data_IF_674111746930
#
_entry.id   IF_674111746930
#
_cell.length_a   1.000
_cell.length_b   1.000
_cell.length_c   1.000
_cell.angle_alpha   90.00
_cell.angle_beta   90.00
_cell.angle_gamma   90.00
#
_symmetry.space_group_name_H-M   'P 1'
#
loop_
_entity.id
_entity.type
_entity.pdbx_description
1 polymer ?
#
# COMPACT_ATOMS: atom_id res chain seq x y z
N UNK A 1 -127.85 171.42 53.16
CA UNK A 1 -126.53 170.43 53.59
C UNK A 1 -126.69 169.02 52.86
N UNK A 2 -127.57 168.00 52.64
CA UNK A 2 -127.15 166.95 51.90
C UNK A 2 -125.94 166.85 50.89
N UNK A 3 -125.52 167.27 50.07
CA UNK A 3 -124.88 167.09 49.13
C UNK A 3 -123.16 166.95 49.64
N UNK A 4 -122.66 167.72 50.43
CA UNK A 4 -121.52 168.30 50.55
C UNK A 4 -120.87 166.67 51.34
N UNK A 5 -121.36 165.70 52.03
CA UNK A 5 -121.23 164.66 52.62
C UNK A 5 -120.77 163.86 51.33
N UNK A 6 -121.73 163.19 50.67
CA UNK A 6 -121.25 162.68 49.52
C UNK A 6 -119.89 162.94 48.84
N UNK A 7 -119.64 163.82 48.49
CA UNK A 7 -118.25 164.58 47.88
C UNK A 7 -117.35 163.91 48.14
N UNK A 8 -117.44 164.06 49.90
CA UNK A 8 -115.90 163.67 50.82
C UNK A 8 -115.94 162.14 50.33
N UNK A 9 -116.86 161.06 50.70
CA UNK A 9 -116.84 159.67 50.35
C UNK A 9 -116.43 159.20 49.02
N UNK A 10 -116.96 160.02 48.05
CA UNK A 10 -116.76 159.39 46.84
C UNK A 10 -114.92 159.79 46.66
N UNK A 11 -114.80 160.84 47.00
CA UNK A 11 -113.15 161.30 46.84
C UNK A 11 -112.28 160.16 47.91
N UNK A 12 -112.44 159.37 48.31
CA UNK A 12 -111.82 158.59 49.68
C UNK A 12 -112.42 157.62 48.90
N UNK A 13 -113.21 156.87 48.11
CA UNK A 13 -113.52 155.70 46.97
C UNK A 13 -112.47 155.62 46.21
N UNK A 14 -112.68 157.14 45.74
CA UNK A 14 -111.72 156.64 44.30
C UNK A 14 -109.96 156.83 44.28
N UNK A 15 -109.59 157.45 45.59
CA UNK A 15 -107.96 157.12 46.28
C UNK A 15 -107.90 155.69 46.02
N UNK A 16 -108.76 155.20 47.09
CA UNK A 16 -108.66 153.78 47.40
C UNK A 16 -108.60 152.97 45.96
N UNK A 17 -109.54 153.32 45.07
CA UNK A 17 -109.15 152.55 43.57
C UNK A 17 -108.45 152.86 43.04
N UNK A 18 -107.98 154.49 42.84
CA UNK A 18 -106.74 154.85 41.93
C UNK A 18 -105.75 154.00 42.49
N UNK A 19 -105.70 153.58 43.93
CA UNK A 19 -104.10 152.57 44.54
C UNK A 19 -104.41 151.38 43.92
N UNK A 20 -105.46 150.93 44.25
CA UNK A 20 -105.65 149.28 43.33
C UNK A 20 -105.33 148.81 42.62
N UNK A 21 -105.92 150.15 41.53
CA UNK A 21 -105.46 149.67 40.28
C UNK A 21 -104.26 150.32 39.89
N UNK A 22 -103.51 150.98 40.59
CA UNK A 22 -102.05 150.80 40.29
C UNK A 22 -101.31 149.72 40.89
N UNK A 23 -101.44 148.65 42.00
CA UNK A 23 -101.63 148.03 42.07
C UNK A 23 -101.68 146.29 41.48
N UNK A 24 -102.94 146.38 40.68
CA UNK A 24 -103.32 145.61 40.13
C UNK A 24 -102.38 145.79 38.55
N UNK A 25 -102.12 146.74 37.88
CA UNK A 25 -101.57 147.11 36.75
C UNK A 25 -100.41 146.95 37.12
N UNK A 26 -99.02 147.12 37.73
CA UNK A 26 -97.93 146.45 38.55
C UNK A 26 -97.77 145.15 38.75
N UNK A 27 -98.78 144.47 39.33
CA UNK A 27 -98.75 143.03 39.51
C UNK A 27 -99.33 141.88 38.07
N UNK A 28 -99.88 142.93 37.16
CA UNK A 28 -100.74 142.35 35.94
C UNK A 28 -99.29 142.56 34.97
N UNK A 29 -98.08 143.55 34.70
CA UNK A 29 -96.61 143.69 34.66
C UNK A 29 -95.79 142.89 35.24
N UNK A 30 -95.79 142.50 36.36
CA UNK A 30 -95.10 141.56 36.71
C UNK A 30 -95.30 140.36 36.38
N UNK A 31 -96.55 139.69 36.71
CA UNK A 31 -96.81 138.26 36.10
C UNK A 31 -96.69 138.25 34.66
N UNK A 32 -96.54 139.36 33.36
CA UNK A 32 -96.47 139.18 32.00
C UNK A 32 -94.58 139.07 31.87
N UNK A 33 -94.02 139.28 32.70
CA UNK A 33 -92.88 139.54 32.95
C UNK A 33 -92.03 137.96 32.89
N UNK A 34 -92.84 137.98 34.33
CA UNK A 34 -92.65 136.20 35.08
C UNK A 34 -92.81 135.58 33.65
N UNK A 35 -94.14 135.32 33.20
CA UNK A 35 -94.60 134.57 31.72
C UNK A 35 -93.72 134.39 30.76
N UNK A 36 -92.94 135.88 30.35
CA UNK A 36 -92.13 136.09 29.60
C UNK A 36 -90.71 135.37 29.55
N UNK A 37 -90.11 135.55 31.19
CA UNK A 37 -89.10 134.96 31.47
C UNK A 37 -89.18 133.15 31.49
N UNK A 38 -90.06 132.58 32.09
CA UNK A 38 -90.40 131.35 32.44
C UNK A 38 -90.70 130.70 30.78
N UNK A 39 -91.60 131.75 29.64
CA UNK A 39 -91.31 131.10 28.26
C UNK A 39 -89.92 131.29 27.46
N UNK A 40 -89.19 132.16 28.14
CA UNK A 40 -87.84 132.06 27.26
C UNK A 40 -86.97 130.84 28.22
N UNK A 41 -87.10 130.70 29.86
CA UNK A 41 -86.34 129.61 30.09
C UNK A 41 -86.87 128.15 29.33
N UNK A 42 -88.29 128.15 29.11
CA UNK A 42 -88.40 126.57 28.12
C UNK A 42 -88.28 126.74 27.10
N UNK A 43 -88.47 127.77 26.16
CA UNK A 43 -87.37 127.70 25.19
C UNK A 43 -86.07 127.73 24.64
N UNK A 44 -85.30 128.36 25.87
CA UNK A 44 -83.91 127.61 25.39
C UNK A 44 -83.79 126.12 26.22
N UNK A 45 -84.34 125.81 27.39
CA UNK A 45 -84.23 124.58 27.41
C UNK A 45 -84.73 123.31 26.72
N UNK A 46 -86.06 123.79 25.77
CA UNK A 46 -86.31 122.90 24.61
C UNK A 46 -85.36 123.00 23.35
N UNK A 47 -84.53 124.04 22.99
CA UNK A 47 -83.81 124.32 22.17
C UNK A 47 -82.42 123.43 22.56
N UNK A 48 -81.76 123.34 24.08
CA UNK A 48 -80.90 122.75 24.90
C UNK A 48 -80.84 120.75 24.49
N UNK A 49 -82.79 120.80 25.05
CA UNK A 49 -82.91 119.20 24.69
C UNK A 49 -82.98 118.77 23.44
N UNK A 50 -83.31 120.01 22.54
CA UNK A 50 -83.28 119.15 20.80
C UNK A 50 -82.03 118.89 20.10
N UNK A 51 -80.84 119.50 20.86
CA UNK A 51 -79.18 119.84 20.76
C UNK A 51 -78.91 118.43 21.04
N UNK A 52 -79.10 118.36 22.45
CA UNK A 52 -78.96 117.09 23.05
C UNK A 52 -79.69 115.72 22.25
N UNK A 53 -80.90 115.56 22.16
CA UNK A 53 -81.62 114.72 21.60
C UNK A 53 -80.72 114.60 20.20
N UNK A 54 -80.32 114.90 19.36
CA UNK A 54 -79.96 115.04 18.09
C UNK A 54 -78.70 115.06 18.41
N UNK A 55 -77.62 114.94 18.83
CA UNK A 55 -76.59 114.92 19.53
C UNK A 55 -76.31 113.21 19.78
N UNK A 56 -77.91 112.52 20.69
CA UNK A 56 -77.70 111.29 20.77
C UNK A 56 -78.12 110.20 19.67
N UNK A 57 -78.89 110.93 19.08
CA UNK A 57 -78.88 110.03 17.45
C UNK A 57 -78.14 109.84 17.12
N UNK A 58 -77.16 111.08 16.62
CA UNK A 58 -75.91 110.96 16.22
C UNK A 58 -74.69 109.78 17.19
N UNK A 59 -74.91 109.92 17.75
CA UNK A 59 -73.91 109.07 18.65
C UNK A 59 -74.55 107.46 18.39
N UNK A 60 -76.05 107.37 18.61
CA UNK A 60 -76.55 106.09 18.44
C UNK A 60 -76.29 105.24 16.78
N UNK A 61 -76.59 106.50 15.81
CA UNK A 61 -76.32 105.60 14.45
C UNK A 61 -74.59 105.42 14.35
N UNK A 62 -73.70 105.73 14.98
CA UNK A 62 -72.60 105.72 15.02
C UNK A 62 -71.98 104.22 15.54
N UNK A 63 -72.54 104.31 16.50
CA UNK A 63 -72.32 102.94 17.31
C UNK A 63 -73.28 102.01 16.86
N UNK A 64 -74.67 101.92 15.75
CA UNK A 64 -74.75 100.88 14.84
C UNK A 64 -74.06 100.95 13.85
N UNK A 65 -73.45 101.57 12.80
CA UNK A 65 -72.48 101.32 12.13
C UNK A 65 -71.24 100.39 12.86
N UNK A 66 -70.96 101.07 13.85
CA UNK A 66 -69.94 100.06 14.43
C UNK A 66 -70.52 98.07 14.83
N UNK A 67 -71.47 98.65 15.05
CA UNK A 67 -72.20 96.92 15.86
C UNK A 67 -72.13 96.30 14.31
N UNK A 68 -72.38 97.02 13.12
CA UNK A 68 -72.98 96.31 12.09
C UNK A 68 -71.14 96.03 11.40
N UNK A 69 -70.19 96.53 11.92
CA UNK A 69 -68.91 95.95 11.50
C UNK A 69 -68.27 95.07 11.73
N UNK A 70 -68.81 95.38 13.51
CA UNK A 70 -68.35 93.71 14.66
C UNK A 70 -68.81 92.71 14.13
N UNK A 71 -70.09 93.02 13.45
CA UNK A 71 -70.90 91.74 13.30
C UNK A 71 -70.01 90.82 11.96
N UNK A 72 -69.88 91.76 11.07
CA UNK A 72 -69.25 91.41 9.89
C UNK A 72 -67.93 90.65 9.98
N UNK A 73 -67.83 91.35 10.97
CA UNK A 73 -65.87 90.60 11.24
C UNK A 73 -65.99 89.16 11.93
N UNK A 74 -67.24 89.38 13.17
CA UNK A 74 -67.66 88.45 13.74
C UNK A 74 -67.86 86.90 13.07
N UNK A 75 -68.87 87.36 11.45
CA UNK A 75 -69.34 86.37 11.06
C UNK A 75 -67.94 85.67 9.92
N UNK A 76 -67.00 86.63 9.56
CA UNK A 76 -65.70 86.64 8.68
C UNK A 76 -64.98 85.51 10.14
N UNK A 77 -65.10 85.53 10.67
CA UNK A 77 -63.93 85.13 11.71
C UNK A 77 -64.77 82.98 12.28
N UNK A 78 -65.87 83.80 12.22
CA UNK A 78 -66.87 82.46 12.55
C UNK A 78 -66.63 81.25 10.94
N UNK A 79 -66.43 82.31 10.34
CA UNK A 79 -66.05 81.03 8.76
C UNK A 79 -64.48 80.33 8.55
N UNK A 80 -63.54 81.73 9.38
CA UNK A 80 -62.45 81.16 9.43
C UNK A 80 -62.07 79.34 10.37
N UNK A 81 -63.16 80.04 10.98
CA UNK A 81 -62.95 78.63 12.39
C UNK A 81 -63.51 77.46 11.92
N UNK A 82 -64.54 77.72 11.41
CA UNK A 82 -65.19 76.23 10.81
C UNK A 82 -64.23 75.78 9.73
N UNK A 83 -63.74 76.68 9.22
CA UNK A 83 -62.99 75.75 7.93
C UNK A 83 -61.64 75.36 8.28
N UNK A 84 -60.93 75.76 9.77
CA UNK A 84 -59.80 75.05 10.32
C UNK A 84 -60.41 74.06 11.30
N UNK A 85 -61.43 73.91 11.84
CA UNK A 85 -62.07 72.89 11.87
C UNK A 85 -62.23 71.44 11.24
N UNK A 86 -62.77 72.07 9.99
CA UNK A 86 -62.63 71.26 9.02
C UNK A 86 -61.20 70.12 8.99
N UNK A 87 -60.37 71.30 8.66
CA UNK A 87 -58.73 70.92 8.44
C UNK A 87 -57.92 70.29 9.64
N UNK A 88 -58.47 70.61 10.33
CA UNK A 88 -58.08 69.58 12.04
C UNK A 88 -58.17 68.37 12.04
N UNK A 89 -59.62 67.93 11.40
CA UNK A 89 -60.83 66.47 11.47
C UNK A 89 -59.42 66.16 10.18
N UNK A 90 -59.72 66.45 9.50
CA UNK A 90 -58.64 65.75 7.82
C UNK A 90 -57.57 65.97 8.35
N UNK A 91 -56.47 66.18 8.83
CA UNK A 91 -55.34 66.05 9.58
C UNK A 91 -55.55 64.90 10.44
N UNK A 92 -56.48 64.78 11.49
CA UNK A 92 -56.77 64.22 12.52
C UNK A 92 -56.59 62.67 12.12
N UNK A 93 -57.70 62.70 10.65
CA UNK A 93 -57.80 61.12 10.19
C UNK A 93 -56.71 60.56 9.36
N UNK A 94 -55.58 61.75 8.80
CA UNK A 94 -54.50 61.54 8.19
C UNK A 94 -53.56 60.58 9.17
N UNK A 95 -53.14 61.54 10.34
CA UNK A 95 -52.66 61.03 11.96
C UNK A 95 -53.11 59.58 12.23
N UNK A 96 -54.51 59.33 11.95
CA UNK A 96 -55.00 58.26 12.57
C UNK A 96 -54.60 56.74 11.14
N UNK A 97 -54.70 57.28 10.43
CA UNK A 97 -54.53 56.56 9.07
C UNK A 97 -52.81 56.21 8.95
N UNK A 98 -51.98 56.82 9.45
CA UNK A 98 -50.31 56.91 9.51
C UNK A 98 -50.10 56.00 10.58
N UNK A 99 -50.73 56.21 11.44
CA UNK A 99 -50.51 55.20 12.99
C UNK A 99 -50.57 54.00 12.73
N UNK A 100 -51.93 53.76 12.22
CA UNK A 100 -52.06 52.30 11.92
C UNK A 100 -51.21 51.73 10.77
N UNK A 101 -50.48 52.34 9.56
CA UNK A 101 -49.48 51.86 8.88
C UNK A 101 -47.69 51.61 9.32
N UNK A 102 -48.03 52.46 10.63
CA UNK A 102 -46.83 52.65 11.05
C UNK A 102 -46.77 51.54 12.29
N UNK A 103 -47.92 51.13 12.84
CA UNK A 103 -48.00 49.95 13.74
C UNK A 103 -47.51 48.54 13.25
N UNK A 104 -47.98 48.63 11.64
CA UNK A 104 -48.73 47.34 10.73
C UNK A 104 -46.69 47.11 10.47
N UNK A 105 -45.89 48.35 10.48
CA UNK A 105 -44.67 48.43 9.74
C UNK A 105 -44.09 47.44 10.76
N UNK A 106 -43.90 47.98 12.08
CA UNK A 106 -43.37 47.60 13.09
C UNK A 106 -43.57 46.35 13.61
N UNK A 107 -44.66 45.23 13.26
CA UNK A 107 -45.01 44.19 13.87
C UNK A 107 -44.62 43.44 12.44
N UNK A 108 -44.50 43.48 11.12
CA UNK A 108 -43.77 43.11 10.52
C UNK A 108 -42.41 43.05 10.61
N UNK A 109 -41.71 44.29 11.60
CA UNK A 109 -40.11 44.39 11.47
C UNK A 109 -39.46 43.22 12.63
N UNK A 110 -40.58 42.98 13.61
CA UNK A 110 -40.60 42.50 14.34
C UNK A 110 -40.68 41.12 13.82
N UNK A 111 -41.85 40.85 13.09
CA UNK A 111 -41.49 39.53 12.82
C UNK A 111 -40.36 38.76 11.77
N UNK A 112 -40.02 39.77 11.05
CA UNK A 112 -38.98 39.44 10.46
C UNK A 112 -37.60 39.38 11.33
N UNK A 113 -37.40 40.59 12.31
CA UNK A 113 -36.63 39.69 13.41
C UNK A 113 -36.44 38.84 14.05
N UNK A 114 -37.30 37.95 14.10
CA UNK A 114 -37.60 36.65 14.80
C UNK A 114 -36.62 35.84 13.57
N UNK A 115 -37.37 36.21 12.71
CA UNK A 115 -37.10 34.72 11.23
C UNK A 115 -35.64 34.94 11.18
N UNK A 116 -34.92 36.04 11.07
CA UNK A 116 -33.48 35.90 10.63
C UNK A 116 -32.77 35.29 12.08
N UNK A 117 -33.33 35.68 13.66
CA UNK A 117 -32.54 34.65 14.32
C UNK A 117 -32.87 33.32 14.61
N UNK A 118 -33.96 32.62 13.63
CA UNK A 118 -33.97 31.28 13.70
C UNK A 118 -33.35 30.66 12.41
N UNK A 119 -33.09 31.55 11.19
CA UNK A 119 -32.36 31.44 10.29
C UNK A 119 -30.68 31.11 10.23
N UNK A 120 -30.65 32.07 11.29
CA UNK A 120 -29.25 32.17 11.89
C UNK A 120 -28.72 30.83 12.87
N UNK A 121 -29.65 30.61 13.80
CA UNK A 121 -29.65 29.44 14.34
C UNK A 121 -29.20 27.94 13.54
N UNK A 122 -30.21 27.99 12.11
CA UNK A 122 -30.29 26.91 11.86
C UNK A 122 -28.79 26.65 11.08
N UNK A 123 -28.69 28.08 10.67
CA UNK A 123 -27.43 28.14 9.79
C UNK A 123 -26.14 27.75 10.39
N UNK A 124 -26.45 27.46 11.60
CA UNK A 124 -24.93 27.89 12.45
C UNK A 124 -25.18 26.32 12.76
N UNK A 125 -25.99 26.09 13.14
CA UNK A 125 -26.00 23.79 13.62
C UNK A 125 -26.11 23.18 12.57
N UNK A 126 -27.03 23.47 11.60
CA UNK A 126 -26.83 22.45 10.64
C UNK A 126 -25.98 21.75 9.53
N UNK A 127 -24.96 23.04 9.03
CA UNK A 127 -23.80 22.82 8.65
C UNK A 127 -22.39 23.04 9.13
N UNK A 128 -22.37 23.41 10.57
CA UNK A 128 -21.47 22.82 11.74
C UNK A 128 -21.65 21.44 12.08
N UNK A 129 -22.63 20.53 12.33
CA UNK A 129 -22.82 19.42 12.54
C UNK A 129 -22.46 18.36 11.62
N UNK A 130 -23.01 19.05 10.43
CA UNK A 130 -22.06 18.08 9.03
C UNK A 130 -21.01 18.17 8.91
N UNK A 131 -20.60 19.46 8.72
CA UNK A 131 -19.11 19.12 8.58
C UNK A 131 -18.06 18.43 9.93
N UNK A 132 -18.72 18.80 11.33
CA UNK A 132 -18.18 17.89 12.20
C UNK A 132 -18.02 16.90 12.04
N UNK A 133 -19.30 15.82 11.68
CA UNK A 133 -19.17 14.77 11.15
C UNK A 133 -18.75 14.40 10.46
N UNK A 134 -18.27 14.88 9.10
CA UNK A 134 -17.55 14.57 8.34
C UNK A 134 -15.79 14.82 8.12
N UNK A 135 -15.49 15.81 9.31
CA UNK A 135 -14.33 15.81 9.87
C UNK A 135 -13.67 14.76 10.51
N UNK A 136 -14.35 13.96 11.35
CA UNK A 136 -14.36 13.26 12.38
C UNK A 136 -14.55 12.03 11.53
N UNK A 137 -15.50 11.57 10.59
CA UNK A 137 -15.25 10.30 9.67
C UNK A 137 -13.58 10.63 9.17
N UNK A 138 -13.42 11.65 8.19
CA UNK A 138 -12.08 11.90 7.63
C UNK A 138 -10.87 11.68 8.40
N UNK A 139 -10.73 12.07 9.59
CA UNK A 139 -10.29 11.71 10.78
C UNK A 139 -9.66 10.27 11.10
N UNK A 140 -11.00 9.63 11.24
CA UNK A 140 -11.00 7.95 11.18
C UNK A 140 -10.32 7.45 10.61
N UNK A 141 -10.36 8.16 8.87
CA UNK A 141 -10.26 6.75 7.89
C UNK A 141 -8.46 7.79 7.88
N UNK A 142 -7.96 8.62 7.97
CA UNK A 142 -6.45 9.12 7.95
C UNK A 142 -5.91 8.65 8.96
N UNK A 143 -6.52 8.07 10.05
CA UNK A 143 -6.10 7.13 10.94
C UNK A 143 -5.52 6.07 10.50
N UNK A 144 -6.70 5.38 9.85
CA UNK A 144 -7.12 3.84 9.35
C UNK A 144 -5.73 3.45 8.29
N UNK A 145 -5.50 4.22 7.44
CA UNK A 145 -4.62 5.04 6.24
C UNK A 145 -3.14 4.96 7.14
N UNK A 146 -3.52 5.30 7.89
CA UNK A 146 -1.69 5.46 8.46
C UNK A 146 -1.41 4.33 8.80
N UNK A 147 -2.44 3.33 9.59
CA UNK A 147 -1.94 2.05 10.37
C UNK A 147 -1.29 1.00 9.18
N UNK A 148 -1.93 1.35 7.80
CA UNK A 148 -2.10 0.55 7.02
C UNK A 148 -0.35 0.41 6.10
N UNK A 149 -0.26 1.69 5.98
CA UNK A 149 1.06 2.15 5.89
C UNK A 149 2.16 1.92 6.65
N UNK A 150 2.38 1.99 7.75
CA UNK A 150 2.96 1.47 8.53
C UNK A 150 3.47 -0.05 8.58
N UNK A 151 2.13 -0.74 8.21
CA UNK A 151 2.16 -2.39 8.44
C UNK A 151 3.00 -2.43 6.96
N UNK A 152 2.93 -2.12 6.11
CA UNK A 152 3.42 -1.87 4.46
C UNK A 152 4.96 -1.51 4.91
N UNK A 153 5.07 -0.53 5.58
CA UNK A 153 6.49 -0.04 5.27
C UNK A 153 7.25 -1.80 5.75
N UNK A 154 6.87 -2.29 6.96
CA UNK A 154 7.50 -3.17 8.12
C UNK A 154 7.31 -4.43 7.33
N UNK A 155 6.38 -5.03 6.25
CA UNK A 155 6.96 -5.84 5.54
C UNK A 155 7.70 -5.48 4.21
N UNK A 156 7.39 -4.74 3.47
CA UNK A 156 8.74 -4.19 3.16
C UNK A 156 10.27 -4.16 3.33
N UNK A 157 10.29 -3.64 4.98
CA UNK A 157 11.70 -4.41 5.41
C UNK A 157 11.94 -5.85 5.47
N UNK A 158 11.51 -6.53 5.86
CA UNK A 158 11.25 -8.16 5.86
C UNK A 158 11.60 -8.65 4.92
N UNK A 159 10.95 -8.16 3.36
CA UNK A 159 11.23 -8.35 2.34
C UNK A 159 12.59 -8.34 1.81
N UNK A 160 13.13 -6.68 2.22
CA UNK A 160 14.64 -6.58 1.62
C UNK A 160 15.11 -7.50 2.90
N UNK A 161 15.23 -7.27 3.97
CA UNK A 161 15.98 -8.75 4.66
C UNK A 161 15.99 -10.35 3.69
N UNK A 162 14.96 -10.94 3.45
CA UNK A 162 15.09 -11.82 2.40
C UNK A 162 15.36 -11.95 1.87
N UNK A 163 15.44 -10.57 0.41
CA UNK A 163 16.41 -10.65 -0.71
C UNK A 163 17.43 -10.42 -0.29
N UNK A 164 18.41 -9.49 0.79
CA UNK A 164 19.93 -9.89 0.92
C UNK A 164 20.18 -11.19 1.87
N UNK A 165 19.57 -11.70 2.07
CA UNK A 165 19.80 -13.44 2.90
C UNK A 165 19.57 -14.11 1.49
N UNK A 166 18.73 -14.09 0.35
CA UNK A 166 18.74 -14.37 -0.85
C UNK A 166 20.09 -14.58 -1.54
N UNK A 167 20.74 -12.90 -1.89
CA UNK A 167 22.34 -12.51 -2.20
C UNK A 167 22.95 -13.55 -1.95
N UNK A 168 22.94 -13.76 -0.52
CA UNK A 168 24.33 -14.18 0.26
C UNK A 168 24.30 -15.37 0.07
N UNK A 169 22.97 -16.46 -0.12
CA UNK A 169 23.08 -17.81 -0.40
C UNK A 169 23.33 -17.93 -2.09
N UNK A 170 22.81 -17.15 -2.50
CA UNK A 170 23.88 -17.11 -4.45
C UNK A 170 24.90 -17.25 -4.50
N UNK A 171 25.58 -15.74 -3.55
CA UNK A 171 27.21 -16.22 -3.95
C UNK A 171 27.52 -17.82 -3.22
N UNK A 172 27.19 -17.90 -1.67
CA UNK A 172 27.76 -19.15 -1.44
C UNK A 172 27.41 -20.43 -2.26
N UNK A 173 26.38 -19.99 -3.06
CA UNK A 173 26.28 -21.35 -4.21
C UNK A 173 27.14 -21.29 -5.20
N UNK A 174 27.87 -20.00 -6.16
CA UNK A 174 28.36 -19.90 -7.07
C UNK A 174 29.93 -20.35 -6.19
N UNK A 175 30.44 -19.92 -5.08
CA UNK A 175 31.89 -20.28 -4.40
C UNK A 175 31.53 -21.77 -4.84
N UNK A 176 30.80 -22.43 -4.43
CA UNK A 176 30.50 -23.70 -4.32
C UNK A 176 31.12 -24.71 -5.59
N UNK A 177 29.86 -23.88 -6.74
CA UNK A 177 30.06 -24.53 -7.83
C UNK A 177 31.73 -24.08 -8.61
N UNK A 178 31.90 -23.20 -8.00
CA UNK A 178 33.51 -23.21 -8.59
C UNK A 178 34.77 -24.21 -8.14
N UNK A 179 34.22 -24.32 -6.76
CA UNK A 179 35.42 -25.53 -6.14
C UNK A 179 34.82 -26.82 -6.56
N UNK A 180 33.45 -27.12 -7.25
CA UNK A 180 33.53 -28.20 -7.36
C UNK A 180 33.84 -28.90 -8.82
N UNK A 181 33.53 -26.84 -10.01
CA UNK A 181 34.73 -27.44 -11.17
C UNK A 181 36.21 -27.45 -10.85
N UNK A 182 36.81 -27.21 -10.08
CA UNK A 182 37.79 -27.69 -9.67
C UNK A 182 38.26 -28.38 -9.70
N UNK A 183 38.22 -29.61 -8.83
CA UNK A 183 37.99 -30.79 -8.47
C UNK A 183 37.50 -31.54 -9.15
N UNK A 184 36.28 -31.19 -10.05
CA UNK A 184 36.08 -31.56 -11.61
C UNK A 184 37.44 -32.22 -12.82
N UNK A 185 37.94 -31.10 -12.91
CA UNK A 185 39.04 -30.50 -13.55
C UNK A 185 40.33 -31.49 -12.92
N UNK A 186 40.58 -31.19 -11.66
CA UNK A 186 42.00 -32.15 -10.96
C UNK A 186 40.90 -34.23 -11.05
N UNK A 187 40.27 -34.30 -11.00
CA UNK A 187 40.02 -35.70 -11.31
C UNK A 187 39.88 -36.18 -12.69
N UNK A 188 39.51 -35.54 -14.01
CA UNK A 188 39.88 -35.50 -15.30
C UNK A 188 41.32 -35.42 -15.70
N UNK A 189 42.12 -34.94 -14.93
CA UNK A 189 43.79 -34.83 -14.88
C UNK A 189 44.11 -36.06 -14.69
N UNK A 190 43.60 -36.67 -13.24
CA UNK A 190 44.07 -37.79 -12.78
C UNK A 190 43.90 -39.41 -13.61
N UNK A 191 42.68 -38.76 -14.07
CA UNK A 191 41.95 -39.90 -14.53
C UNK A 191 42.92 -40.05 -16.26
N UNK A 192 43.44 -38.65 -16.75
CA UNK A 192 44.03 -39.11 -18.30
C UNK A 192 45.56 -39.74 -17.77
N UNK A 193 45.77 -38.87 -16.64
CA UNK A 193 47.36 -40.00 -16.26
C UNK A 193 47.03 -41.24 -16.00
N UNK A 194 46.58 -41.91 -15.19
CA UNK A 194 46.00 -43.33 -15.31
C UNK A 194 45.97 -43.68 -16.58
N UNK A 195 45.34 -43.61 -17.41
CA UNK A 195 44.78 -43.82 -18.45
C UNK A 195 45.97 -44.24 -19.26
N UNK A 196 47.34 -43.19 -19.39
CA UNK A 196 48.44 -43.06 -20.32
C UNK A 196 49.19 -44.36 -18.90
N UNK A 197 49.37 -44.12 -17.89
CA UNK A 197 50.00 -44.95 -16.84
C UNK A 197 49.68 -46.54 -17.87
N UNK A 198 48.46 -47.06 -17.82
CA UNK A 198 47.73 -48.34 -18.04
C UNK A 198 47.96 -48.58 -19.37
N UNK A 199 48.09 -47.54 -20.11
CA UNK A 199 48.32 -47.53 -21.50
C UNK A 199 50.35 -48.27 -21.39
N UNK A 200 50.76 -47.81 -20.98
CA UNK A 200 52.78 -47.82 -20.69
C UNK A 200 52.62 -49.27 -20.38
N UNK A 201 51.73 -49.99 -19.33
CA UNK A 201 51.66 -50.45 -18.32
C UNK A 201 51.17 -52.47 -19.52
N UNK A 202 50.06 -52.04 -19.88
CA UNK A 202 50.01 -52.64 -21.15
C UNK A 202 51.37 -53.22 -22.33
N UNK A 203 51.98 -52.27 -22.53
CA UNK A 203 53.04 -51.83 -23.67
C UNK A 203 54.31 -52.70 -23.20
N UNK A 204 54.62 -52.67 -21.38
CA UNK A 204 55.46 -53.16 -20.87
C UNK A 204 54.90 -54.75 -21.02
N UNK A 205 53.75 -55.19 -20.81
CA UNK A 205 53.23 -56.55 -20.84
C UNK A 205 53.05 -57.30 -21.80
N UNK A 206 53.21 -56.80 -22.92
CA UNK A 206 52.88 -57.02 -24.17
C UNK A 206 54.53 -57.55 -24.65
N UNK A 207 55.42 -56.81 -24.84
CA UNK A 207 56.91 -56.82 -24.65
C UNK A 207 57.46 -58.11 -23.85
N UNK A 208 57.34 -58.43 -22.38
CA UNK A 208 57.32 -59.37 -21.70
C UNK A 208 56.79 -60.70 -22.06
N UNK A 209 55.28 -60.75 -22.78
CA UNK A 209 55.08 -61.68 -23.32
C UNK A 209 55.54 -62.06 -24.34
N UNK A 210 56.39 -61.46 -25.35
CA UNK A 210 57.26 -61.81 -26.25
C UNK A 210 58.26 -62.43 -25.90
N UNK A 211 58.99 -61.79 -24.82
CA UNK A 211 60.22 -62.48 -24.48
C UNK A 211 60.11 -63.83 -24.05
N UNK A 212 58.95 -64.47 -23.18
CA UNK A 212 58.61 -65.65 -22.82
C UNK A 212 58.13 -66.18 -23.57
N UNK A 213 57.41 -65.78 -24.95
CA UNK A 213 57.42 -66.89 -25.98
C UNK A 213 58.73 -67.16 -26.77
N UNK A 214 59.58 -66.35 -27.31
CA UNK A 214 61.04 -66.74 -27.70
C UNK A 214 61.74 -67.52 -26.80
N UNK A 215 61.70 -67.40 -25.23
CA UNK A 215 62.30 -68.09 -24.44
C UNK A 215 61.57 -69.36 -24.57
N UNK A 216 60.37 -70.03 -24.67
CA UNK A 216 59.97 -71.11 -24.29
C UNK A 216 60.33 -72.00 -25.88
N UNK A 217 59.86 -70.69 -27.16
CA UNK A 217 60.57 -71.68 -28.19
C UNK A 217 62.48 -71.89 -28.48
N UNK A 218 63.00 -71.10 -27.45
CA UNK A 218 64.52 -72.12 -27.65
C UNK A 218 64.94 -72.69 -26.52
N UNK A 219 63.78 -72.91 -25.02
CA UNK A 219 64.00 -74.16 -24.56
C UNK A 219 63.26 -75.37 -25.44
N UNK A 220 62.01 -75.78 -25.87
CA UNK A 220 61.64 -76.49 -26.45
C UNK A 220 62.63 -76.96 -27.72
N UNK A 221 63.53 -75.88 -28.16
CA UNK A 221 64.80 -76.65 -28.99
C UNK A 221 65.91 -77.52 -28.65
N UNK A 222 66.49 -76.54 -27.06
CA UNK A 222 67.24 -77.14 -26.54
C UNK A 222 66.72 -78.44 -25.94
N UNK A 223 65.61 -78.64 -25.72
CA UNK A 223 64.60 -80.07 -25.19
C UNK A 223 64.80 -81.09 -26.04
N UNK A 224 64.58 -80.66 -27.37
CA UNK A 224 65.04 -81.48 -28.84
C UNK A 224 66.19 -82.02 -29.15
N UNK A 225 67.02 -80.89 -28.94
CA UNK A 225 68.54 -81.31 -29.13
C UNK A 225 69.04 -82.43 -27.90
N UNK A 226 68.73 -82.59 -26.67
CA UNK A 226 69.23 -83.22 -25.90
C UNK A 226 68.31 -84.41 -26.11
N UNK A 227 67.11 -84.35 -26.45
CA UNK A 227 66.15 -85.37 -26.68
C UNK A 227 67.01 -86.41 -27.61
N UNK A 228 67.23 -85.79 -29.15
CA UNK A 228 68.35 -86.83 -29.91
C UNK A 228 69.92 -87.10 -29.60
N UNK A 229 70.29 -86.45 -28.74
CA UNK A 229 71.87 -86.74 -28.07
C UNK A 229 71.60 -87.62 -26.83
N UNK A 230 70.39 -87.94 -26.56
CA UNK A 230 70.32 -89.08 -25.26
C UNK A 230 70.33 -90.26 -26.61
N UNK A 231 69.46 -90.25 -27.39
CA UNK A 231 68.86 -90.98 -28.68
C UNK A 231 70.31 -91.83 -28.88
N UNK A 232 70.88 -90.56 -29.80
CA UNK A 232 72.37 -91.12 -30.30
C UNK A 232 73.42 -91.45 -29.36
N UNK A 233 73.34 -91.03 -27.72
CA UNK A 233 73.94 -92.10 -26.54
C UNK A 233 73.66 -93.32 -26.75
N UNK A 234 72.09 -93.66 -26.52
CA UNK A 234 71.73 -94.90 -26.26
C UNK A 234 72.02 -96.06 -27.37
N UNK A 235 71.87 -95.33 -28.59
CA UNK A 235 72.02 -96.25 -30.00
C UNK A 235 74.05 -96.73 -29.52
N UNK A 236 74.60 -95.84 -29.09
CA UNK A 236 76.00 -96.32 -29.09
C UNK A 236 76.15 -97.30 -27.70
N UNK A 237 75.65 -97.07 -27.05
CA UNK A 237 75.66 -97.84 -25.76
C UNK A 237 75.27 -99.23 -26.71
N UNK A 238 73.76 -99.52 -26.64
CA UNK A 238 73.54 -100.94 -27.70
C UNK A 238 74.54 -101.09 -28.68
N UNK A 239 75.64 -100.44 -29.17
CA UNK A 239 75.75 -101.00 -30.32
C UNK A 239 77.57 -101.55 -29.14
N UNK A 240 77.95 -100.75 -28.15
CA UNK A 240 79.20 -101.29 -27.67
C UNK A 240 78.45 -102.66 -26.80
N UNK A 241 77.32 -102.41 -26.45
CA UNK A 241 76.98 -104.04 -25.48
C UNK A 241 76.72 -104.93 -26.72
N UNK A 242 76.66 -105.02 -27.80
CA UNK A 242 76.42 -105.84 -28.78
C UNK A 242 78.17 -106.76 -29.30
N UNK A 243 79.20 -105.12 -29.12
CA UNK A 243 80.35 -105.78 -29.65
C UNK A 243 81.04 -106.77 -28.23
N UNK A 244 80.74 -105.67 -26.92
CA UNK A 244 81.07 -106.51 -25.89
C UNK A 244 80.52 -108.28 -25.69
N UNK A 245 79.06 -108.40 -26.41
CA UNK A 245 78.80 -109.77 -26.57
C UNK A 245 79.03 -110.87 -27.27
N UNK A 246 79.71 -110.02 -28.32
CA UNK A 246 80.71 -110.78 -29.57
C UNK A 246 81.97 -110.92 -28.92
N UNK A 247 82.50 -109.88 -28.23
CA UNK A 247 84.01 -110.46 -27.30
C UNK A 247 83.95 -111.33 -26.51
N UNK A 248 82.96 -111.98 -25.94
CA UNK A 248 81.96 -112.78 -24.73
C UNK A 248 82.27 -114.19 -25.55
N UNK A 249 81.40 -114.26 -26.54
CA UNK A 249 81.30 -115.56 -27.55
C UNK A 249 83.05 -115.67 -28.14
N UNK A 250 83.38 -115.15 -28.58
CA UNK A 250 84.42 -114.98 -28.80
C UNK A 250 85.59 -116.13 -28.12
N UNK A 251 85.87 -115.32 -26.91
CA UNK A 251 86.65 -115.70 -25.45
C UNK A 251 85.97 -117.11 -25.06
N UNK A 252 84.80 -117.36 -24.64
CA UNK A 252 84.41 -118.48 -24.49
C UNK A 252 84.79 -119.57 -25.87
N UNK A 253 84.64 -119.14 -26.95
CA UNK A 253 85.39 -120.31 -28.07
C UNK A 253 86.89 -120.00 -27.83
N UNK A 254 87.60 -119.48 -27.76
CA UNK A 254 89.10 -119.55 -27.58
C UNK A 254 89.18 -120.37 -25.92
N UNK A 255 88.31 -120.11 -25.27
CA UNK A 255 88.50 -120.95 -23.92
C UNK A 255 88.34 -122.73 -23.95
N UNK A 256 87.04 -123.10 -24.60
CA UNK A 256 87.14 -124.37 -25.42
C UNK A 256 88.06 -124.74 -26.36
N UNK A 257 88.77 -124.03 -27.12
CA UNK A 257 89.52 -124.49 -27.78
C UNK A 257 90.45 -124.46 -27.43
N UNK A 258 91.42 -124.12 -26.33
CA UNK A 258 92.60 -124.18 -25.69
C UNK A 258 92.43 -125.44 -24.69
N UNK A 259 91.12 -125.71 -23.95
CA UNK A 259 90.53 -126.96 -23.56
C UNK A 259 91.24 -128.06 -24.36
N UNK A 260 90.68 -128.28 -25.60
CA UNK A 260 90.62 -129.34 -26.44
C UNK A 260 91.81 -129.48 -27.11
N UNK A 261 92.68 -128.92 -26.74
CA UNK A 261 94.04 -128.52 -27.37
C UNK A 261 94.95 -129.91 -27.03
N UNK A 262 95.48 -130.76 -27.24
CA UNK A 262 96.10 -131.72 -26.37
C UNK A 262 97.63 -131.42 -26.95
N UNK A 263 98.10 -130.70 -27.86
CA UNK A 263 99.19 -129.95 -28.32
C UNK A 263 100.02 -128.86 -27.18
N UNK A 264 98.97 -128.44 -26.46
CA UNK A 264 99.73 -127.32 -25.84
C UNK A 264 100.02 -128.16 -24.60
N UNK A 265 101.32 -127.74 -23.79
CA UNK A 265 101.56 -128.11 -22.58
C UNK A 265 101.02 -127.78 -21.44
N UNK A 266 100.62 -128.62 -19.91
CA UNK A 266 99.53 -128.51 -19.38
C UNK A 266 100.04 -127.18 -18.77
N UNK A 267 101.12 -126.31 -18.25
CA UNK A 267 101.74 -125.38 -17.79
C UNK A 267 101.09 -124.24 -18.13
N UNK A 268 101.57 -124.26 -19.49
CA UNK A 268 100.76 -123.07 -20.58
C UNK A 268 99.18 -122.90 -20.71
N UNK A 269 98.29 -123.91 -20.57
CA UNK A 269 97.38 -124.05 -20.90
C UNK A 269 96.58 -123.73 -19.70
N UNK A 270 97.17 -123.64 -18.42
CA UNK A 270 96.64 -123.60 -16.53
C UNK A 270 97.23 -121.89 -17.04
N UNK A 271 98.03 -120.50 -17.26
CA UNK A 271 98.06 -119.95 -17.39
C UNK A 271 97.38 -119.01 -18.43
N UNK A 272 97.12 -119.60 -19.59
CA UNK A 272 96.13 -118.63 -20.54
C UNK A 272 94.83 -118.93 -19.90
N UNK A 273 94.39 -120.04 -19.81
CA UNK A 273 92.87 -120.24 -19.01
C UNK A 273 92.48 -119.41 -17.79
N UNK A 274 93.78 -119.13 -17.12
CA UNK A 274 93.87 -118.13 -16.12
C UNK A 274 93.94 -116.65 -16.78
N UNK A 275 94.26 -116.29 -17.75
CA UNK A 275 94.22 -114.84 -18.26
C UNK A 275 92.70 -114.90 -19.08
N UNK A 276 92.36 -115.53 -19.87
CA UNK A 276 91.00 -116.21 -20.72
C UNK A 276 89.93 -115.66 -19.35
N UNK A 277 89.82 -116.26 -17.89
CA UNK A 277 89.12 -115.97 -16.88
C UNK A 277 89.39 -114.40 -16.33
N UNK A 278 90.67 -114.05 -16.38
CA UNK A 278 90.57 -112.72 -16.24
C UNK A 278 89.75 -111.23 -17.22
N UNK A 279 90.00 -111.71 -18.55
CA UNK A 279 89.49 -110.78 -19.38
C UNK A 279 87.70 -111.28 -19.22
N UNK A 280 87.14 -112.33 -19.45
CA UNK A 280 85.77 -113.10 -18.88
C UNK A 280 85.40 -112.26 -18.00
N UNK A 281 86.12 -111.74 -16.46
CA UNK A 281 85.73 -111.56 -15.36
C UNK A 281 85.59 -109.86 -15.96
N UNK A 282 86.65 -109.18 -16.27
CA UNK A 282 86.10 -107.94 -17.01
C UNK A 282 85.21 -107.36 -17.64
N UNK A 283 85.23 -108.35 -18.82
CA UNK A 283 83.73 -108.23 -19.93
C UNK A 283 82.68 -108.56 -18.75
N UNK A 284 82.38 -109.35 -17.73
CA UNK A 284 81.26 -109.18 -17.24
C UNK A 284 80.93 -108.18 -16.37
N UNK A 285 81.97 -107.48 -15.45
CA UNK A 285 81.63 -106.18 -15.09
C UNK A 285 81.16 -105.26 -16.35
N UNK A 286 81.67 -104.75 -17.04
CA UNK A 286 80.94 -104.16 -18.05
C UNK A 286 79.80 -104.42 -18.56
N UNK A 287 79.37 -105.78 -18.70
CA UNK A 287 77.85 -106.33 -18.75
C UNK A 287 76.78 -105.93 -17.89
N UNK A 288 77.34 -106.20 -16.35
CA UNK A 288 76.30 -105.53 -15.50
C UNK A 288 76.46 -104.50 -15.18
N UNK A 289 76.37 -103.31 -15.99
CA UNK A 289 76.04 -102.15 -16.10
C UNK A 289 74.00 -102.21 -16.85
N UNK A 290 73.42 -103.18 -15.86
CA UNK A 290 72.00 -103.10 -15.43
C UNK A 290 71.54 -101.46 -15.64
N UNK A 291 71.04 -100.98 -16.99
CA UNK A 291 70.30 -99.86 -16.79
C UNK A 291 69.35 -99.65 -15.49
N UNK A 292 69.86 -98.62 -14.73
CA UNK A 292 69.06 -98.47 -13.40
C UNK A 292 67.21 -98.39 -13.91
N UNK A 293 66.77 -99.64 -13.69
CA UNK A 293 64.94 -99.43 -13.88
C UNK A 293 64.47 -98.56 -12.77
N UNK A 294 64.63 -97.01 -13.08
CA UNK A 294 64.02 -96.23 -12.11
C UNK A 294 63.99 -94.43 -12.62
N UNK A 295 63.47 -94.34 -14.01
CA UNK A 295 62.33 -93.34 -13.65
C UNK A 295 60.75 -93.75 -14.65
N UNK A 296 60.28 -93.55 -14.26
CA UNK A 296 58.84 -93.51 -14.89
C UNK A 296 58.79 -91.92 -14.85
N UNK A 297 59.26 -91.32 -16.31
CA UNK A 297 58.91 -89.91 -15.75
C UNK A 297 57.45 -90.07 -16.41
N UNK A 298 56.73 -90.19 -15.14
CA UNK A 298 55.31 -89.73 -15.26
C UNK A 298 54.50 -88.69 -16.64
N UNK A 299 53.64 -89.48 -17.08
CA UNK A 299 52.82 -88.75 -18.33
C UNK A 299 51.82 -88.09 -16.83
N UNK A 300 52.57 -86.68 -16.88
CA UNK A 300 51.68 -85.84 -15.88
C UNK A 300 50.35 -85.72 -17.39
N UNK A 301 49.11 -86.59 -17.03
CA UNK A 301 48.21 -86.39 -17.31
C UNK A 301 47.44 -85.19 -17.10
N UNK A 302 47.70 -84.22 -17.81
CA UNK A 302 46.99 -82.99 -17.33
C UNK A 302 45.73 -82.84 -17.47
N UNK A 303 44.98 -82.86 -16.80
CA UNK A 303 43.69 -83.48 -16.23
C UNK A 303 43.20 -82.56 -14.68
N UNK A 304 42.78 -81.32 -15.28
CA UNK A 304 42.01 -80.88 -13.74
C UNK A 304 42.40 -80.42 -12.45
N UNK A 305 42.78 -78.88 -13.16
CA UNK A 305 42.92 -77.92 -11.60
C UNK A 305 41.84 -76.79 -12.40
N UNK A 306 41.10 -77.28 -11.78
CA UNK A 306 39.47 -76.17 -11.83
C UNK A 306 40.15 -75.47 -10.17
N UNK A 307 40.79 -74.90 -10.78
CA UNK A 307 40.51 -73.15 -9.32
C UNK A 307 39.57 -72.54 -9.67
N UNK A 308 38.91 -72.54 -8.80
CA UNK A 308 37.70 -72.04 -7.85
C UNK A 308 38.11 -70.13 -7.72
N UNK A 309 37.43 -69.99 -9.12
CA UNK A 309 37.51 -68.04 -8.72
C UNK A 309 35.92 -68.37 -8.57
N UNK A 310 35.57 -67.79 -6.88
CA UNK A 310 34.61 -67.53 -6.83
C UNK A 310 33.76 -66.32 -7.47
N UNK A 311 32.86 -66.44 -7.87
CA UNK A 311 32.32 -65.56 -8.52
C UNK A 311 30.95 -65.53 -6.93
N UNK A 312 31.26 -64.39 -6.12
CA UNK A 312 30.23 -63.98 -5.76
C UNK A 312 28.88 -63.35 -6.21
N UNK A 313 28.44 -63.97 -6.95
CA UNK A 313 26.99 -63.72 -7.23
C UNK A 313 26.00 -63.11 -5.99
N UNK A 314 26.29 -61.91 -5.60
CA UNK A 314 25.43 -61.36 -4.95
C UNK A 314 24.54 -60.85 -5.33
N UNK A 315 23.23 -61.15 -6.03
CA UNK A 315 21.90 -60.64 -5.98
C UNK A 315 22.09 -59.50 -5.18
N UNK A 316 21.42 -58.26 -5.32
CA UNK A 316 20.32 -57.73 -4.78
C UNK A 316 18.90 -57.53 -6.14
N UNK A 317 17.74 -58.23 -5.50
CA UNK A 317 16.70 -57.56 -5.29
C UNK A 317 16.72 -55.99 -5.79
N UNK A 318 15.82 -55.88 -6.86
CA UNK A 318 15.15 -54.59 -7.36
C UNK A 318 13.94 -54.76 -6.29
N UNK A 319 14.27 -53.44 -5.10
CA UNK A 319 13.49 -53.08 -3.97
C UNK A 319 12.70 -52.13 -5.31
N UNK A 320 11.49 -51.86 -5.60
CA UNK A 320 10.49 -51.09 -6.33
C UNK A 320 10.65 -50.00 -5.09
N UNK A 321 10.42 -49.03 -6.16
CA UNK A 321 10.32 -47.07 -5.39
C UNK A 321 8.60 -47.06 -6.33
N UNK A 322 8.29 -46.67 -5.99
CA UNK A 322 6.85 -45.82 -6.02
C UNK A 322 6.91 -44.32 -6.77
N UNK A 323 7.32 -44.67 -8.04
CA UNK A 323 6.72 -43.04 -8.32
C UNK A 323 5.47 -42.97 -8.32
N UNK A 324 4.72 -42.40 -7.37
CA UNK A 324 3.75 -41.87 -7.83
C UNK A 324 3.81 -40.13 -7.93
N UNK A 325 3.95 -39.38 -9.19
CA UNK A 325 4.11 -37.95 -9.62
C UNK A 325 2.19 -38.08 -10.40
N UNK A 326 1.91 -37.26 -9.23
CA UNK A 326 0.51 -36.88 -9.71
C UNK A 326 0.87 -35.99 -10.68
N UNK A 327 -0.06 -36.23 -11.62
CA UNK A 327 0.15 -35.24 -13.10
C UNK A 327 -0.75 -34.37 -13.16
N UNK A 328 -1.18 -33.15 -11.79
CA UNK A 328 -2.00 -32.06 -11.90
C UNK A 328 -1.83 -31.57 -13.28
N UNK A 329 -2.69 -31.54 -14.11
CA UNK A 329 -2.58 -30.59 -14.97
C UNK A 329 -3.41 -29.06 -14.74
N UNK A 330 -2.65 -28.19 -14.60
CA UNK A 330 -2.87 -26.89 -14.72
C UNK A 330 -3.11 -26.19 -15.89
N UNK A 331 -4.12 -25.60 -15.91
CA UNK A 331 -5.12 -25.05 -16.71
C UNK A 331 -3.88 -24.06 -17.67
N UNK A 332 -4.04 -23.98 -19.33
CA UNK A 332 -3.71 -22.63 -19.83
C UNK A 332 -4.87 -21.71 -19.41
N UNK A 333 -4.93 -20.56 -18.66
CA UNK A 333 -5.54 -19.75 -18.51
C UNK A 333 -5.03 -18.30 -19.65
N UNK A 334 -5.66 -17.28 -20.26
CA UNK A 334 -5.40 -17.02 -21.61
C UNK A 334 -4.10 -15.38 -21.54
N UNK A 335 -3.46 -14.86 -22.18
CA UNK A 335 -2.91 -14.13 -22.62
C UNK A 335 -3.15 -12.68 -22.53
N UNK A 336 -3.00 -11.70 -21.78
CA UNK A 336 -3.73 -10.35 -21.35
C UNK A 336 -3.41 -9.46 -22.76
N UNK A 337 -3.84 -9.72 -23.41
CA UNK A 337 -4.04 -8.77 -25.02
C UNK A 337 -3.64 -6.88 -24.57
N UNK A 338 -2.33 -6.67 -25.08
CA UNK A 338 -1.97 -5.18 -24.42
C UNK A 338 -2.94 -4.60 -25.77
N UNK A 339 -3.26 -3.70 -25.40
CA UNK A 339 -4.36 -2.26 -26.12
C UNK A 339 -3.23 -1.51 -26.73
N UNK A 340 -3.94 -1.53 -27.72
CA UNK A 340 -3.00 0.38 -28.61
C UNK A 340 -4.50 0.80 -28.75
#
# INVERSE_FOLDING_TARGET
>A
MILYKIIIDTSKVEKKFAHKERELTQEKHNLYEEERKFGQKIETERKSFLKEKKSLEEKLEAKMIHIIGITDELEKVTKEKDELAAQEKELLHKISYLCKQLQEKEANLTERKKLIIELKRKIDNDKYEELYKEVEKLSKEKEELSKEIDKLRKEKDILYMKKEELHKRKEELCVKLDELQCKFKEIDQKNKNLSQELKRKFEELDKADGLIKNQSFELDRIRQDCNNEVKNLRNSLLERDSQIKQLQYVIDKIEESIRENETIKDYSKKIILGETQKIKFILGQLVQFKPMKGSKTSEETSDSLQEDLGYASRSPTPTRLSCSVSVQSIASGPIPEYGL
#
